data_IF_027863200696
#
_entry.id   IF_027863200696
#
_cell.length_a   1.000
_cell.length_b   1.000
_cell.length_c   1.000
_cell.angle_alpha   90.00
_cell.angle_beta   90.00
_cell.angle_gamma   90.00
#
_symmetry.space_group_name_H-M   'P 1'
#
loop_
_entity.id
_entity.type
_entity.pdbx_description
1 polymer ?
#
# COMPACT_ATOMS: atom_id res chain seq x y z
N UNK A 1 -2.55 11.17 19.15
CA UNK A 1 -1.79 10.92 20.40
C UNK A 1 -0.50 10.64 20.57
N UNK A 2 0.13 11.42 20.91
CA UNK A 2 1.77 10.82 21.19
C UNK A 2 1.61 9.66 21.91
N UNK A 3 2.55 8.51 21.96
CA UNK A 3 2.16 7.32 22.71
C UNK A 3 2.74 6.92 24.17
N UNK A 4 4.23 8.49 24.16
CA UNK A 4 4.57 8.13 25.25
C UNK A 4 5.34 9.50 25.87
N UNK A 5 4.38 10.52 26.38
CA UNK A 5 4.62 11.82 26.58
C UNK A 5 5.34 12.15 28.04
N UNK A 6 5.18 10.86 28.79
CA UNK A 6 5.79 11.34 30.13
C UNK A 6 7.07 10.87 30.68
N UNK A 7 7.38 10.10 29.53
CA UNK A 7 8.82 9.25 29.49
C UNK A 7 10.02 9.94 27.84
N UNK A 8 9.41 11.52 28.21
CA UNK A 8 10.36 12.25 26.65
C UNK A 8 11.08 13.03 27.46
N UNK A 9 12.40 13.48 27.01
CA UNK A 9 13.71 14.28 27.38
C UNK A 9 13.24 15.74 26.93
N UNK A 10 14.21 16.62 27.04
CA UNK A 10 13.62 17.69 26.80
C UNK A 10 14.18 17.55 24.57
N UNK A 11 14.81 16.91 24.67
CA UNK A 11 15.50 16.33 23.73
C UNK A 11 14.01 15.89 22.78
N UNK A 12 13.65 14.79 22.83
CA UNK A 12 12.50 14.46 22.39
C UNK A 12 11.38 15.56 22.86
N UNK A 13 11.05 16.73 23.66
CA UNK A 13 10.38 17.67 22.86
C UNK A 13 10.73 18.34 21.59
N UNK A 14 11.61 18.65 21.81
CA UNK A 14 12.61 19.40 20.89
C UNK A 14 12.55 18.98 19.33
N UNK A 15 12.56 17.32 19.34
CA UNK A 15 11.70 16.72 18.40
C UNK A 15 10.77 16.67 18.16
N UNK A 16 9.76 16.65 18.66
CA UNK A 16 8.42 16.74 18.19
C UNK A 16 7.98 18.71 18.15
N UNK A 17 8.61 19.41 18.77
CA UNK A 17 8.17 20.50 18.51
C UNK A 17 8.67 20.69 16.86
N UNK A 18 9.95 20.55 16.50
CA UNK A 18 10.54 20.49 15.16
C UNK A 18 9.69 20.31 14.49
N UNK A 19 9.19 18.40 14.45
CA UNK A 19 8.22 18.12 13.63
C UNK A 19 6.71 18.41 13.52
N UNK A 20 6.28 19.25 14.30
CA UNK A 20 5.04 19.25 14.31
C UNK A 20 5.34 21.25 13.45
N UNK A 21 6.25 22.19 13.43
CA UNK A 21 7.04 23.39 12.75
C UNK A 21 6.57 22.75 11.55
N UNK A 22 7.19 21.76 11.02
CA UNK A 22 7.50 21.00 9.67
C UNK A 22 6.35 20.75 9.02
N UNK A 23 5.51 19.84 10.12
CA UNK A 23 4.44 19.58 9.60
C UNK A 23 2.47 20.71 9.23
N UNK A 24 2.91 21.73 10.06
CA UNK A 24 2.41 23.31 10.06
C UNK A 24 2.60 24.03 8.51
N UNK A 25 3.71 23.75 8.06
CA UNK A 25 3.76 24.69 6.89
C UNK A 25 3.85 23.36 5.40
N UNK A 26 3.24 22.55 5.31
CA UNK A 26 2.78 22.16 4.50
C UNK A 26 1.06 22.02 3.70
N UNK A 27 1.30 22.34 3.24
CA UNK A 27 0.02 22.12 1.86
C UNK A 27 -0.95 20.57 2.06
N UNK A 28 -1.01 20.43 2.90
CA UNK A 28 -1.81 18.71 3.80
C UNK A 28 -3.34 18.97 4.57
N UNK A 29 -4.25 18.89 3.69
CA UNK A 29 -5.29 18.88 4.34
C UNK A 29 -6.11 17.53 4.61
N UNK A 30 -6.55 17.11 5.94
CA UNK A 30 -7.14 15.78 6.60
C UNK A 30 -8.65 16.19 6.64
N UNK A 31 -9.19 15.32 6.16
CA UNK A 31 -10.69 15.45 6.04
C UNK A 31 -10.93 14.13 7.09
N UNK A 32 -11.13 14.66 8.96
CA UNK A 32 -11.58 13.51 9.90
C UNK A 32 -13.11 13.21 10.14
N UNK A 33 -13.86 12.90 9.07
CA UNK A 33 -15.46 12.40 8.96
C UNK A 33 -15.26 10.91 8.67
N UNK A 34 -16.37 10.62 9.77
CA UNK A 34 -16.60 8.80 9.72
C UNK A 34 -17.62 8.82 8.71
N UNK A 35 -17.50 7.93 7.62
CA UNK A 35 -18.72 7.27 7.16
C UNK A 35 -18.95 8.06 5.94
N UNK A 36 -18.05 8.47 5.28
CA UNK A 36 -18.18 9.62 4.41
C UNK A 36 -18.70 8.66 2.65
N UNK A 37 -20.06 8.97 2.10
CA UNK A 37 -20.05 8.37 0.76
C UNK A 37 -18.63 8.96 -0.40
N UNK A 38 -18.87 8.04 -1.68
CA UNK A 38 -17.91 8.44 -2.09
C UNK A 38 -18.82 9.87 -3.32
N UNK A 39 -20.08 10.21 -3.23
CA UNK A 39 -20.61 11.78 -3.50
C UNK A 39 -20.04 12.59 -2.80
N UNK A 40 -19.85 12.42 -1.25
CA UNK A 40 -19.54 13.32 -0.14
C UNK A 40 -17.94 12.98 -0.38
N UNK A 41 -17.42 12.37 -0.48
CA UNK A 41 -15.73 12.63 -0.99
C UNK A 41 -15.18 13.55 -2.29
N UNK A 42 -16.06 13.43 -3.06
CA UNK A 42 -16.41 14.16 -4.69
C UNK A 42 -16.26 15.60 -3.75
N UNK A 43 -17.59 16.15 -3.48
CA UNK A 43 -17.97 17.14 -2.90
C UNK A 43 -17.04 17.66 -2.44
N UNK A 44 -16.27 17.11 -1.46
CA UNK A 44 -15.44 17.73 -0.62
C UNK A 44 -14.18 17.94 -1.36
N UNK A 45 -13.30 17.54 -2.43
CA UNK A 45 -11.98 17.48 -2.90
C UNK A 45 -12.73 18.41 -4.54
N UNK A 46 -13.81 18.57 -5.14
CA UNK A 46 -14.36 19.83 -5.84
C UNK A 46 -14.16 21.03 -5.50
N UNK A 47 -14.68 20.88 -4.20
CA UNK A 47 -14.94 22.17 -3.44
C UNK A 47 -13.12 22.62 -2.70
N UNK A 48 -12.51 21.95 -2.47
CA UNK A 48 -11.16 22.22 -2.27
C UNK A 48 -10.48 22.31 -3.58
N UNK A 49 -10.37 21.79 -4.20
CA UNK A 49 -9.68 22.07 -5.73
C UNK A 49 -10.24 23.53 -6.30
N UNK A 50 -11.44 23.97 -6.16
CA UNK A 50 -11.98 25.35 -6.11
C UNK A 50 -11.05 26.59 -5.68
N UNK A 51 -10.68 26.22 -4.14
CA UNK A 51 -10.13 26.91 -3.05
C UNK A 51 -8.77 27.13 -3.08
N UNK A 52 -8.16 25.65 -3.36
CA UNK A 52 -6.62 25.42 -3.88
C UNK A 52 -6.82 25.19 -5.08
N UNK A 53 -6.22 25.87 -6.61
CA UNK A 53 -6.04 25.52 -7.49
C UNK A 53 -4.94 24.19 -7.87
N UNK A 54 -3.73 24.19 -7.17
CA UNK A 54 -2.74 23.77 -6.75
C UNK A 54 -3.01 22.50 -6.40
N UNK A 55 -3.68 21.68 -5.97
CA UNK A 55 -4.30 20.75 -5.05
C UNK A 55 -3.32 19.35 -6.19
N UNK A 56 -2.87 18.64 -5.69
CA UNK A 56 -2.02 18.00 -6.45
C UNK A 56 -2.09 16.33 -6.29
N UNK A 57 -2.54 16.03 -5.03
CA UNK A 57 -3.12 14.85 -5.18
C UNK A 57 -3.99 14.65 -3.92
N UNK A 58 -4.98 13.66 -4.49
CA UNK A 58 -6.01 13.33 -3.52
C UNK A 58 -5.88 11.92 -2.81
N UNK A 59 -5.83 11.72 -1.25
CA UNK A 59 -5.58 10.27 -0.78
C UNK A 59 -6.73 9.59 -0.07
N UNK A 60 -7.16 8.47 -0.12
CA UNK A 60 -8.57 7.96 0.06
C UNK A 60 -8.03 6.37 1.42
N UNK A 61 -8.31 6.90 2.57
CA UNK A 61 -7.72 5.67 3.51
C UNK A 61 -9.09 5.23 4.00
N UNK A 62 -9.28 4.05 3.99
CA UNK A 62 -9.11 2.96 3.01
C UNK A 62 -10.32 2.67 2.21
N UNK A 63 -10.37 2.14 0.96
CA UNK A 63 -11.84 1.78 0.22
C UNK A 63 -12.97 1.39 1.08
N UNK A 64 -12.75 0.45 1.94
CA UNK A 64 -13.62 -0.56 2.65
C UNK A 64 -14.48 0.43 4.02
N UNK A 65 -13.85 1.72 4.20
CA UNK A 65 -14.71 2.41 4.98
C UNK A 65 -15.15 3.91 4.68
N UNK A 66 -15.27 3.62 3.30
CA UNK A 66 -16.03 4.59 2.13
C UNK A 66 -17.73 3.57 2.15
N UNK A 67 -18.47 4.75 2.87
CA UNK A 67 -20.07 4.20 3.08
C UNK A 67 -21.06 3.73 1.99
N UNK A 68 -21.43 2.74 2.12
CA UNK A 68 -21.74 2.02 0.81
C UNK A 68 -23.26 1.96 0.79
N UNK A 69 -24.39 2.11 -0.20
CA UNK A 69 -25.14 1.69 -0.71
C UNK A 69 -25.98 0.56 0.72
N UNK A 70 -26.79 0.43 0.83
CA UNK A 70 -27.19 -0.09 2.07
C UNK A 70 -27.98 -1.64 1.45
N UNK A 71 -28.63 -1.30 0.02
CA UNK A 71 -29.00 -2.55 -1.04
C UNK A 71 -27.66 -3.33 -1.66
N UNK A 72 -26.76 -2.67 -1.62
CA UNK A 72 -26.17 -3.42 -3.08
C UNK A 72 -25.40 -4.72 -2.45
N UNK A 73 -24.63 -5.18 -2.97
CA UNK A 73 -23.50 -6.52 -2.90
C UNK A 73 -22.12 -5.52 -3.16
N UNK A 74 -21.82 -6.15 -1.84
CA UNK A 74 -20.39 -5.54 -1.91
C UNK A 74 -19.27 -5.07 -2.87
N UNK A 75 -19.29 -6.54 -4.21
CA UNK A 75 -18.70 -5.91 -5.09
C UNK A 75 -18.91 -5.29 -5.86
N UNK A 76 -20.50 -4.58 -6.33
CA UNK A 76 -21.16 -3.56 -6.87
C UNK A 76 -20.58 -2.68 -6.09
N UNK A 77 -20.90 -2.53 -5.23
CA UNK A 77 -20.50 -1.21 -4.01
C UNK A 77 -19.39 -0.80 -4.36
N UNK A 78 -18.00 -1.56 -4.16
CA UNK A 78 -16.65 -1.60 -4.59
C UNK A 78 -16.48 -1.10 -6.24
N UNK A 79 -17.32 -1.57 -6.91
CA UNK A 79 -17.16 -1.28 -8.30
C UNK A 79 -17.22 0.20 -8.51
N UNK A 80 -18.42 0.57 -8.03
CA UNK A 80 -19.15 2.14 -7.94
C UNK A 80 -18.57 2.89 -7.43
N UNK A 81 -17.69 2.95 -5.92
CA UNK A 81 -16.76 3.32 -5.39
C UNK A 81 -15.56 3.74 -6.20
N UNK A 82 -14.97 2.40 -6.73
CA UNK A 82 -13.51 2.84 -7.83
C UNK A 82 -13.83 3.46 -8.88
N UNK A 83 -15.01 3.20 -9.62
CA UNK A 83 -15.27 3.77 -10.84
C UNK A 83 -15.38 5.44 -10.01
N UNK A 84 -16.52 5.79 -9.51
CA UNK A 84 -16.37 7.29 -8.92
C UNK A 84 -14.94 8.08 -8.35
N UNK A 85 -13.96 6.98 -8.11
CA UNK A 85 -12.94 7.61 -7.93
C UNK A 85 -12.50 7.92 -8.58
N UNK A 86 -11.99 7.33 -10.28
CA UNK A 86 -11.54 7.21 -11.28
C UNK A 86 -11.93 8.36 -11.81
N UNK A 87 -13.55 8.52 -11.90
CA UNK A 87 -14.17 9.88 -12.79
C UNK A 87 -13.82 10.68 -12.08
N UNK A 88 -13.63 10.96 -10.86
CA UNK A 88 -13.60 12.02 -9.75
C UNK A 88 -11.76 12.65 -10.23
N UNK A 89 -10.98 11.28 -10.40
CA UNK A 89 -9.51 11.74 -10.95
C UNK A 89 -9.31 12.29 -12.30
N UNK A 90 -9.99 12.34 -12.95
CA UNK A 90 -10.20 12.83 -14.51
C UNK A 90 -11.12 14.36 -14.55
N UNK A 91 -11.96 14.29 -13.79
CA UNK A 91 -12.91 15.19 -13.67
C UNK A 91 -11.71 16.46 -13.06
N UNK A 92 -11.16 16.63 -12.04
CA UNK A 92 -10.51 17.58 -11.21
C UNK A 92 -8.91 17.51 -11.98
N UNK A 93 -8.44 16.79 -12.80
CA UNK A 93 -7.21 16.53 -13.38
C UNK A 93 -6.36 16.32 -12.13
N UNK A 94 -6.24 15.63 -11.19
CA UNK A 94 -5.55 15.22 -9.97
C UNK A 94 -5.58 13.84 -9.74
N UNK A 95 -4.17 13.15 -9.13
CA UNK A 95 -4.50 12.32 -9.22
C UNK A 95 -4.87 11.65 -8.16
N UNK A 96 -5.85 10.49 -7.95
CA UNK A 96 -5.98 9.72 -6.56
C UNK A 96 -5.58 8.29 -6.10
N UNK A 97 -5.18 8.63 -5.03
CA UNK A 97 -4.49 7.20 -4.40
C UNK A 97 -5.51 6.94 -2.99
N UNK A 98 -5.83 5.49 -3.19
CA UNK A 98 -6.93 4.54 -2.90
C UNK A 98 -6.46 3.52 -1.87
N UNK A 99 -5.81 3.40 -0.32
CA UNK A 99 -5.37 1.98 -0.10
C UNK A 99 -6.87 1.00 -0.29
N UNK A 100 -6.26 -0.22 -0.43
CA UNK A 100 -7.23 -1.26 -0.79
C UNK A 100 -6.45 -2.51 0.23
N UNK A 101 -7.75 -2.90 0.91
CA UNK A 101 -7.63 -4.47 1.73
C UNK A 101 -7.41 -5.74 0.71
N UNK A 102 -6.02 -6.85 0.96
CA UNK A 102 -6.24 -7.56 0.62
C UNK A 102 -7.04 -8.53 0.80
N UNK A 103 -7.24 -9.90 -0.06
CA UNK A 103 -8.03 -11.31 0.90
C UNK A 103 -7.25 -11.85 1.81
N UNK A 104 -7.60 -12.61 2.76
CA UNK A 104 -6.71 -13.22 3.56
C UNK A 104 -6.02 -14.60 3.23
N UNK A 105 -6.72 -14.97 1.60
CA UNK A 105 -6.08 -16.11 1.27
C UNK A 105 -4.88 -15.98 0.16
N UNK A 106 -4.21 -14.28 0.79
CA UNK A 106 -3.01 -14.32 0.71
C UNK A 106 -2.21 -15.21 1.58
N UNK A 107 -2.64 -15.22 2.89
CA UNK A 107 -1.89 -15.83 3.89
C UNK A 107 -2.13 -17.71 3.42
N UNK A 108 -2.92 -17.73 2.66
CA UNK A 108 -3.38 -19.52 2.77
C UNK A 108 -1.88 -20.28 1.99
N UNK A 109 -1.11 -19.00 1.11
CA UNK A 109 -0.28 -19.32 -0.10
C UNK A 109 0.84 -19.61 0.33
N UNK A 110 2.18 -20.95 -0.01
CA UNK A 110 3.75 -20.78 0.12
C UNK A 110 3.78 -19.72 0.05
N UNK A 111 3.70 -19.09 -1.22
CA UNK A 111 4.39 -17.60 -1.30
C UNK A 111 3.08 -16.62 -1.39
N UNK A 112 3.86 -16.06 -0.30
CA UNK A 112 2.69 -14.97 0.50
C UNK A 112 2.95 -13.51 -0.41
N UNK A 113 3.78 -13.47 -1.34
CA UNK A 113 3.64 -12.23 -2.38
C UNK A 113 1.85 -11.80 -2.69
N UNK A 114 1.83 -10.89 -2.94
CA UNK A 114 0.38 -10.25 -3.21
C UNK A 114 0.32 -10.37 -4.56
N UNK A 115 -0.39 -10.59 -5.12
CA UNK A 115 -1.39 -10.21 -6.83
C UNK A 115 -2.29 -10.22 -6.95
N UNK A 116 -2.37 -9.51 -8.07
CA UNK A 116 -4.27 -8.67 -8.74
C UNK A 116 -5.08 -10.02 -8.06
N UNK A 117 -4.91 -10.97 -8.23
CA UNK A 117 -5.99 -12.22 -7.80
C UNK A 117 -6.29 -11.97 -6.39
N UNK A 118 -5.51 -11.13 -5.40
CA UNK A 118 -5.84 -11.04 -4.29
C UNK A 118 -6.41 -9.52 -3.43
N UNK A 119 -7.31 -8.83 -4.78
CA UNK A 119 -7.93 -7.85 -4.76
C UNK A 119 -9.41 -8.56 -4.79
N UNK A 120 -9.72 -9.45 -4.23
CA UNK A 120 -10.95 -10.36 -4.17
C UNK A 120 -12.35 -9.37 -3.57
N UNK A 121 -13.37 -9.42 -4.90
CA UNK A 121 -14.70 -9.12 -4.77
C UNK A 121 -14.31 -7.95 -5.44
N UNK A 122 -13.26 -7.17 -6.03
CA UNK A 122 -12.58 -6.60 -6.57
C UNK A 122 -12.46 -6.64 -7.81
N UNK A 123 -12.88 -6.94 -8.75
CA UNK A 123 -12.11 -6.97 -9.85
C UNK A 123 -12.63 -5.88 -11.11
N UNK A 124 -13.31 -4.62 -10.47
CA UNK A 124 -13.31 -3.59 -11.06
C UNK A 124 -12.42 -2.97 -10.65
N UNK A 125 -11.75 -2.27 -9.37
CA UNK A 125 -10.35 -2.30 -8.94
C UNK A 125 -9.49 -2.32 -9.70
N UNK A 126 -9.40 -3.92 -10.04
CA UNK A 126 -8.07 -3.89 -11.47
C UNK A 126 -8.76 -3.42 -12.86
N UNK A 127 -10.03 -3.69 -13.11
CA UNK A 127 -10.17 -2.82 -14.40
C UNK A 127 -9.86 -1.54 -14.15
N UNK A 128 -10.54 -0.69 -13.18
CA UNK A 128 -10.34 0.66 -13.09
C UNK A 128 -8.78 1.73 -12.93
N UNK A 129 -8.09 1.13 -11.48
CA UNK A 129 -6.75 1.41 -11.84
C UNK A 129 -5.81 1.87 -12.98
N UNK A 130 -5.07 2.44 -13.03
CA UNK A 130 -4.66 2.81 -13.66
C UNK A 130 -2.97 2.14 -13.26
N UNK A 131 -2.91 2.52 -11.98
CA UNK A 131 -1.80 1.25 -11.61
C UNK A 131 -2.01 0.71 -10.22
N UNK A 132 -1.21 -0.33 -10.21
CA UNK A 132 -2.04 -1.22 -8.58
C UNK A 132 -0.48 -1.44 -8.10
N UNK A 133 -0.06 -0.88 -6.92
CA UNK A 133 1.11 -1.16 -6.25
C UNK A 133 1.01 -2.34 -4.55
N UNK A 134 1.59 -2.98 -4.71
CA UNK A 134 1.15 -3.73 -3.65
C UNK A 134 2.67 -3.80 -3.08
N UNK A 135 2.56 -3.80 -1.32
CA UNK A 135 3.41 -4.24 0.06
C UNK A 135 3.66 -5.38 0.26
N UNK A 136 5.16 -5.85 -0.18
CA UNK A 136 5.38 -6.99 1.04
C UNK A 136 6.38 -6.78 1.61
N UNK A 137 6.72 -7.38 2.34
CA UNK A 137 7.85 -7.53 3.79
C UNK A 137 7.95 -8.87 4.02
N UNK A 138 9.23 -9.59 4.27
CA UNK A 138 9.29 -10.96 4.62
C UNK A 138 9.36 -10.74 6.19
N UNK A 139 9.88 -9.54 6.50
CA UNK A 139 9.98 -9.64 8.07
C UNK A 139 8.62 -9.75 8.77
N UNK A 140 7.72 -10.10 8.16
CA UNK A 140 6.03 -9.74 8.89
C UNK A 140 5.99 -11.77 8.95
N UNK A 141 6.91 -12.69 8.21
CA UNK A 141 6.48 -14.26 8.23
C UNK A 141 7.69 -14.44 8.36
N UNK A 142 8.83 -14.21 8.53
CA UNK A 142 10.58 -14.84 8.71
C UNK A 142 11.37 -13.55 9.04
N UNK A 143 11.24 -13.15 10.74
CA UNK A 143 11.94 -12.12 11.05
C UNK A 143 13.56 -12.36 11.16
N UNK A 144 13.96 -13.83 10.49
CA UNK A 144 15.54 -14.36 9.89
C UNK A 144 16.13 -13.85 9.05
N UNK A 145 15.23 -14.46 8.54
CA UNK A 145 15.49 -13.82 6.64
C UNK A 145 16.24 -13.07 6.45
N UNK A 146 17.07 -13.07 5.44
CA UNK A 146 18.27 -12.33 4.78
C UNK A 146 17.36 -10.93 4.53
N UNK A 147 15.92 -11.65 3.56
CA UNK A 147 15.33 -10.44 3.30
C UNK A 147 14.39 -9.43 4.15
N UNK A 148 14.38 -9.90 5.68
CA UNK A 148 13.80 -8.74 6.92
C UNK A 148 13.74 -7.43 6.47
N UNK A 149 14.97 -7.20 6.66
CA UNK A 149 15.18 -5.81 6.43
C UNK A 149 14.66 -4.90 5.14
N UNK A 150 13.99 -5.77 4.47
CA UNK A 150 13.35 -4.77 2.79
C UNK A 150 12.23 -5.24 2.81
N UNK A 151 11.41 -4.35 2.25
CA UNK A 151 9.94 -4.03 2.25
C UNK A 151 9.82 -4.26 0.77
N UNK A 152 9.61 -5.00 -0.48
CA UNK A 152 8.70 -5.10 -1.14
C UNK A 152 7.51 -3.85 -2.42
N UNK A 153 7.95 -2.97 -2.94
CA UNK A 153 7.04 -1.77 -3.39
C UNK A 153 6.59 -2.44 -4.95
N UNK A 154 6.01 -3.40 -5.07
CA UNK A 154 5.33 -4.25 -6.30
C UNK A 154 4.53 -3.89 -7.12
N UNK A 155 5.04 -3.04 -8.23
CA UNK A 155 3.41 -2.77 -9.17
C UNK A 155 3.33 -3.78 -9.94
N UNK A 156 2.01 -4.31 -9.89
CA UNK A 156 1.50 -5.62 -10.40
C UNK A 156 0.45 -4.96 -11.55
N UNK A 157 0.39 -3.92 -11.70
CA UNK A 157 -0.39 -2.96 -12.84
C UNK A 157 0.05 -1.54 -12.91
N UNK A 158 0.51 -1.48 -14.16
CA UNK A 158 0.20 0.10 -15.15
C UNK A 158 0.25 0.40 -15.98
N UNK A 159 -0.57 0.83 -16.42
CA UNK A 159 -0.88 1.35 -17.95
C UNK A 159 -0.16 1.85 -18.84
N UNK A 160 0.38 2.97 -17.81
CA UNK A 160 1.42 3.98 -18.98
C UNK A 160 3.54 3.21 -18.66
N UNK A 161 3.49 2.39 -18.39
CA UNK A 161 4.61 2.11 -18.10
C UNK A 161 5.13 -0.02 -17.86
N UNK A 162 5.99 0.09 -17.06
CA UNK A 162 6.53 -0.79 -16.88
C UNK A 162 6.00 -1.76 -15.37
N UNK A 163 6.25 -2.80 -15.69
CA UNK A 163 5.68 -3.47 -13.95
C UNK A 163 7.06 -3.58 -13.28
N UNK A 164 7.34 -3.91 -12.02
CA UNK A 164 8.42 -4.21 -11.56
C UNK A 164 8.62 -4.20 -10.18
N UNK A 165 9.62 -4.36 -9.46
CA UNK A 165 9.91 -4.27 -7.84
C UNK A 165 10.35 -2.98 -7.44
N UNK A 166 10.48 -2.16 -6.72
CA UNK A 166 11.34 -1.65 -6.08
C UNK A 166 11.39 -1.45 -4.69
N UNK A 167 12.51 -2.00 -3.87
CA UNK A 167 12.84 -2.28 -3.22
C UNK A 167 13.57 -1.02 -1.95
N UNK A 168 13.03 -0.97 -1.08
CA UNK A 168 13.38 -0.30 0.44
C UNK A 168 13.48 -0.84 1.52
N UNK A 169 14.48 -0.03 2.44
CA UNK A 169 15.01 -1.22 3.25
C UNK A 169 13.58 -0.43 4.74
N UNK A 170 13.15 -0.88 5.51
CA UNK A 170 12.12 -0.42 6.40
C UNK A 170 12.85 -0.61 7.87
N UNK A 171 13.22 0.19 8.26
CA UNK A 171 12.85 0.69 9.83
C UNK A 171 12.48 1.77 10.47
N UNK A 172 12.19 0.95 11.65
CA UNK A 172 11.23 1.93 12.41
C UNK A 172 10.16 2.14 11.81
N UNK A 173 9.04 1.55 11.04
CA UNK A 173 8.32 2.11 10.11
C UNK A 173 8.26 3.09 9.09
N UNK A 174 9.43 3.63 8.63
CA UNK A 174 9.93 3.85 7.14
C UNK A 174 10.49 3.31 6.26
N UNK A 175 10.45 3.64 5.22
CA UNK A 175 11.10 3.22 4.31
C UNK A 175 12.29 4.42 4.30
N UNK A 176 13.30 3.46 3.69
CA UNK A 176 14.44 4.01 3.39
C UNK A 176 15.19 3.59 1.96
N UNK A 177 15.72 4.46 1.32
CA UNK A 177 16.30 4.31 -0.23
C UNK A 177 17.27 3.30 0.46
N UNK A 178 17.58 1.91 -0.62
CA UNK A 178 18.82 1.17 -0.52
C UNK A 178 19.21 0.70 -1.95
N UNK A 179 20.38 0.02 -2.26
CA UNK A 179 20.88 -0.36 -3.61
C UNK A 179 19.69 -1.33 -4.09
N UNK A 180 19.49 -1.56 -5.34
CA UNK A 180 17.98 -2.37 -5.61
C UNK A 180 19.22 -3.31 -6.48
N UNK A 181 20.06 -3.58 -6.65
CA UNK A 181 20.84 -4.54 -7.09
C UNK A 181 20.82 -5.76 -6.11
N UNK A 182 21.22 -5.21 -4.89
CA UNK A 182 21.63 -5.75 -3.66
C UNK A 182 20.31 -6.64 -3.21
N UNK A 183 19.31 -5.64 -2.86
CA UNK A 183 18.02 -5.32 -2.60
C UNK A 183 17.17 -6.97 -3.25
N UNK A 184 17.58 -6.86 -4.84
CA UNK A 184 17.31 -7.70 -5.52
C UNK A 184 17.61 -8.97 -5.14
N UNK A 185 18.28 -9.17 -5.41
CA UNK A 185 19.55 -10.79 -5.06
C UNK A 185 19.28 -11.27 -3.77
N UNK A 186 19.19 -10.38 -3.08
CA UNK A 186 18.45 -10.91 -1.46
C UNK A 186 17.20 -11.54 -1.20
N UNK A 187 16.49 -10.77 -2.17
CA UNK A 187 14.99 -11.00 -2.06
C UNK A 187 14.34 -12.27 -2.85
N UNK A 188 14.92 -11.79 -3.85
CA UNK A 188 15.04 -13.34 -4.80
C UNK A 188 15.54 -14.37 -4.32
N UNK A 189 16.70 -14.65 -3.75
CA UNK A 189 16.84 -15.56 -3.17
C UNK A 189 16.55 -16.19 -2.16
N UNK A 190 16.33 -15.34 -0.74
CA UNK A 190 15.42 -15.78 -0.03
C UNK A 190 13.86 -16.93 -0.49
N UNK A 191 14.02 -16.37 -1.74
CA UNK A 191 12.21 -16.97 -2.64
C UNK A 191 12.76 -18.19 -2.90
N UNK A 192 13.65 -18.38 -3.07
CA UNK A 192 14.15 -19.35 -4.36
C UNK A 192 13.31 -20.75 -3.34
N UNK A 193 13.01 -22.07 -4.02
CA UNK A 193 12.28 -23.23 -3.16
C UNK A 193 14.31 -23.54 -2.78
N UNK A 194 13.48 -24.39 -1.50
CA UNK A 194 15.06 -25.15 -0.72
C UNK A 194 15.53 -25.84 -1.85
N UNK A 195 16.24 -26.43 -2.50
CA UNK A 195 17.21 -27.08 -3.55
C UNK A 195 16.67 -28.35 -2.91
N UNK A 196 15.60 -29.07 -3.68
CA UNK A 196 15.34 -30.52 -2.89
C UNK A 196 16.87 -31.45 -3.32
N UNK A 197 17.46 -31.52 -2.60
CA UNK A 197 18.47 -32.47 -2.34
C UNK A 197 18.32 -33.59 -2.97
N UNK A 198 18.78 -33.67 -4.24
CA UNK A 198 18.50 -35.32 -5.01
C UNK A 198 19.51 -36.45 -4.46
N UNK A 199 18.87 -36.85 -3.29
CA UNK A 199 19.34 -37.76 -3.00
C UNK A 199 19.48 -38.84 -3.74
N UNK A 200 20.73 -39.38 -4.80
CA UNK A 200 20.40 -40.64 -5.27
C UNK A 200 20.59 -41.68 -4.18
N UNK A 201 19.60 -42.87 -4.75
CA UNK A 201 19.67 -43.87 -3.87
C UNK A 201 21.02 -44.61 -4.40
N UNK A 202 22.23 -44.75 -3.33
CA UNK A 202 23.24 -45.72 -3.41
C UNK A 202 22.35 -46.86 -4.10
N UNK A 203 22.78 -47.64 -5.34
CA UNK A 203 22.74 -48.86 -5.81
C UNK A 203 22.73 -49.92 -4.66
N UNK A 204 22.05 -50.95 -4.79
CA UNK A 204 22.51 -52.06 -4.11
C UNK A 204 23.69 -52.62 -4.98
N UNK A 205 24.75 -52.64 -4.18
CA UNK A 205 25.72 -53.79 -4.14
C UNK A 205 25.17 -55.18 -4.19
N UNK A 206 25.24 -56.03 -5.56
CA UNK A 206 25.09 -57.10 -5.26
C UNK A 206 24.27 -58.33 -4.89
#
# INVERSE_FOLDING_TARGET
MLRNPASMDDEGWARVANGMSQLADLDVWVVDASRLSVEEIRSIAERHKQENPNLSLIMADYLGLIEKPKADRNDLAIAHISGSLKAMAKDLKTPVISLSQLSRDVEKRPNKRPTNADLRDSGSIEQDADSIIMLYREAVYDENSSAAPFAEIIVTKNRFGSLGTVYQRFCNGHFVACDQDEARQICTASNAPAARGRRYAQGADV
#
